data_IF_831250054455
#
_entry.id   IF_831250054455
#
_cell.length_a   1.000
_cell.length_b   1.000
_cell.length_c   1.000
_cell.angle_alpha   90.00
_cell.angle_beta   90.00
_cell.angle_gamma   90.00
#
_symmetry.space_group_name_H-M   'P 1'
#
loop_
_entity.id
_entity.type
_entity.pdbx_description
1 polymer ?
#
# COMPACT_ATOMS: atom_id res chain seq x y z
N UNK A 1 22.93 -24.31 14.23
CA UNK A 1 23.15 -24.30 13.05
C UNK A 1 23.54 -22.54 12.61
N UNK A 2 24.75 -21.79 12.26
CA UNK A 2 25.02 -20.82 12.28
C UNK A 2 24.07 -20.27 10.77
N UNK A 3 23.20 -18.95 10.71
CA UNK A 3 23.27 -18.83 9.76
C UNK A 3 23.96 -17.14 9.24
N UNK A 4 23.60 -16.63 7.73
CA UNK A 4 24.57 -16.04 7.52
C UNK A 4 24.69 -14.77 8.23
N UNK A 5 23.23 -13.91 8.92
CA UNK A 5 23.19 -12.67 9.69
C UNK A 5 23.58 -12.73 11.14
N UNK A 6 23.77 -14.25 11.54
CA UNK A 6 24.64 -14.41 12.95
C UNK A 6 26.29 -14.14 12.50
N UNK A 7 26.67 -14.62 11.75
CA UNK A 7 28.18 -14.82 11.74
C UNK A 7 29.32 -13.38 11.17
N UNK A 8 27.91 -12.87 10.15
CA UNK A 8 28.18 -11.50 9.49
C UNK A 8 28.81 -10.43 10.28
N UNK A 9 27.91 -10.77 11.38
CA UNK A 9 27.42 -9.12 12.14
C UNK A 9 29.35 -8.60 12.52
N UNK A 10 30.28 -8.85 12.46
CA UNK A 10 31.90 -8.14 12.47
C UNK A 10 32.25 -8.08 11.16
N UNK A 11 31.46 -8.62 9.99
CA UNK A 11 32.11 -8.39 8.29
C UNK A 11 31.86 -7.70 7.53
N UNK A 12 32.67 -6.79 7.13
CA UNK A 12 32.69 -5.56 6.36
C UNK A 12 32.41 -5.66 4.92
N UNK A 13 32.19 -4.60 4.10
CA UNK A 13 32.11 -5.00 2.53
C UNK A 13 33.11 -5.38 2.12
N UNK A 14 34.42 -4.79 2.64
CA UNK A 14 35.66 -5.23 1.57
C UNK A 14 35.53 -6.71 1.65
N UNK A 15 35.80 -7.15 2.63
CA UNK A 15 35.86 -8.76 2.92
C UNK A 15 35.29 -9.38 2.19
N UNK A 16 33.66 -9.61 2.57
CA UNK A 16 32.91 -10.17 1.22
C UNK A 16 33.44 -10.52 -0.19
N UNK A 17 33.24 -8.69 -0.41
CA UNK A 17 33.21 -8.53 -2.23
C UNK A 17 35.14 -9.14 -2.56
N UNK A 18 36.05 -9.47 -1.29
CA UNK A 18 37.48 -10.14 -1.90
C UNK A 18 37.30 -11.40 -1.73
N UNK A 19 36.45 -12.10 -0.66
CA UNK A 19 35.93 -13.43 -0.40
C UNK A 19 35.35 -13.74 -2.45
N UNK A 20 34.73 -12.74 -2.55
CA UNK A 20 33.42 -12.77 -4.00
C UNK A 20 34.72 -12.83 -5.12
N UNK A 21 35.14 -12.19 -5.26
CA UNK A 21 36.40 -12.06 -6.62
C UNK A 21 37.19 -13.55 -6.01
N UNK A 22 37.93 -13.58 -5.60
CA UNK A 22 38.80 -15.12 -5.07
C UNK A 22 37.73 -16.18 -5.19
N UNK A 23 36.95 -16.40 -4.79
CA UNK A 23 35.81 -17.72 -5.42
C UNK A 23 35.67 -17.64 -7.13
N UNK A 24 35.39 -16.34 -7.50
CA UNK A 24 35.00 -16.19 -8.81
C UNK A 24 36.30 -16.38 -9.72
N UNK A 25 37.50 -15.93 -9.10
CA UNK A 25 38.60 -16.24 -9.82
C UNK A 25 38.98 -18.00 -9.93
N UNK A 26 38.82 -18.63 -8.80
CA UNK A 26 39.49 -20.16 -8.59
C UNK A 26 38.00 -21.03 -9.19
N UNK A 27 37.01 -20.56 -9.62
CA UNK A 27 36.26 -20.88 -10.54
C UNK A 27 36.33 -21.05 -12.25
N UNK A 28 37.43 -19.97 -12.50
CA UNK A 28 37.68 -20.18 -13.79
C UNK A 28 38.64 -21.56 -13.96
N UNK A 29 39.46 -22.33 -12.73
CA UNK A 29 40.46 -23.13 -13.30
C UNK A 29 39.63 -24.39 -12.55
N UNK A 30 38.30 -24.18 -12.09
CA UNK A 30 37.99 -25.58 -11.42
C UNK A 30 37.57 -26.74 -12.73
N UNK A 31 37.96 -27.88 -12.45
CA UNK A 31 37.80 -29.02 -12.70
C UNK A 31 36.41 -28.73 -13.29
N UNK A 32 35.91 -28.86 -14.98
CA UNK A 32 34.56 -29.74 -15.42
C UNK A 32 33.82 -30.80 -14.79
N UNK A 33 34.98 -31.85 -14.36
CA UNK A 33 34.60 -32.72 -14.06
C UNK A 33 34.31 -33.12 -12.54
N UNK A 34 34.71 -32.03 -11.50
CA UNK A 34 34.33 -32.15 -10.18
C UNK A 34 33.66 -30.53 -9.99
N UNK A 35 32.22 -31.03 -10.93
CA UNK A 35 31.79 -29.52 -10.12
C UNK A 35 31.51 -29.50 -9.05
N UNK A 36 30.54 -28.24 -8.35
CA UNK A 36 30.72 -28.37 -6.88
C UNK A 36 28.62 -28.25 -7.46
N UNK A 37 28.03 -28.58 -5.93
CA UNK A 37 26.93 -28.36 -5.99
C UNK A 37 26.14 -27.73 -4.95
N UNK A 38 25.24 -26.68 -5.10
CA UNK A 38 24.30 -26.42 -3.88
C UNK A 38 23.33 -26.96 -3.87
N UNK A 39 22.71 -27.52 -2.45
CA UNK A 39 21.09 -28.23 -2.42
C UNK A 39 20.48 -27.13 -1.60
N UNK A 40 19.58 -27.11 -1.74
CA UNK A 40 18.52 -26.02 -1.54
C UNK A 40 17.79 -26.59 -0.48
N UNK A 41 16.80 -26.00 -0.11
CA UNK A 41 15.96 -26.60 1.27
C UNK A 41 14.93 -27.15 0.79
N UNK A 42 14.46 -27.60 -1.00
CA UNK A 42 13.56 -27.95 -1.32
C UNK A 42 14.07 -29.11 -1.62
N UNK A 43 15.16 -29.45 -1.14
CA UNK A 43 15.92 -30.58 -1.76
C UNK A 43 16.87 -30.89 -3.25
N UNK A 44 16.65 -29.25 -4.12
CA UNK A 44 17.17 -29.71 -5.37
C UNK A 44 18.69 -28.98 -5.35
N UNK A 45 19.58 -29.78 -6.13
CA UNK A 45 20.36 -29.38 -6.27
C UNK A 45 20.71 -28.91 -7.71
N UNK A 46 21.43 -27.26 -7.75
CA UNK A 46 22.24 -26.04 -8.51
C UNK A 46 23.45 -26.60 -8.47
N UNK A 47 23.99 -27.08 -9.46
CA UNK A 47 25.49 -27.04 -10.02
C UNK A 47 25.94 -25.29 -10.52
N UNK A 48 27.27 -25.17 -9.63
CA UNK A 48 27.80 -24.27 -9.87
C UNK A 48 28.35 -23.80 -10.59
N UNK A 49 28.22 -23.10 -11.55
CA UNK A 49 29.48 -22.35 -12.99
C UNK A 49 29.73 -21.39 -12.96
N UNK A 50 30.52 -20.98 -14.17
CA UNK A 50 30.51 -19.53 -14.21
C UNK A 50 29.49 -18.72 -15.35
N UNK A 51 28.81 -20.00 -15.67
CA UNK A 51 27.40 -19.65 -16.50
C UNK A 51 26.23 -19.26 -15.97
N UNK A 52 26.77 -19.24 -14.78
CA UNK A 52 24.97 -19.00 -13.27
C UNK A 52 25.61 -18.25 -11.94
N UNK A 53 26.69 -17.78 -12.40
CA UNK A 53 27.24 -17.09 -11.19
C UNK A 53 27.42 -15.51 -11.70
N UNK A 54 27.36 -14.62 -10.73
CA UNK A 54 27.43 -13.22 -11.39
C UNK A 54 27.50 -11.97 -10.46
N UNK A 55 28.16 -11.08 -9.93
CA UNK A 55 27.82 -10.59 -8.89
C UNK A 55 26.80 -9.17 -9.50
N UNK A 56 25.98 -8.98 -8.22
CA UNK A 56 25.19 -7.90 -7.93
C UNK A 56 25.42 -7.11 -7.29
N UNK A 57 24.70 -6.00 -7.51
CA UNK A 57 25.16 -4.49 -6.81
C UNK A 57 24.10 -4.59 -5.27
N UNK A 58 24.39 -4.54 -4.00
CA UNK A 58 23.81 -5.02 -3.30
C UNK A 58 22.85 -3.76 -2.14
N UNK A 59 23.36 -2.50 -3.00
CA UNK A 59 22.58 -0.98 -2.74
C UNK A 59 22.18 0.03 -4.30
N UNK A 60 21.37 -1.16 -5.15
CA UNK A 60 20.67 -0.65 -6.23
C UNK A 60 21.71 -0.06 -7.31
N UNK A 61 21.35 1.08 -7.28
CA UNK A 61 22.41 1.96 -8.39
C UNK A 61 24.19 2.01 -8.16
N UNK A 62 23.96 2.32 -6.72
CA UNK A 62 25.05 2.24 -6.23
C UNK A 62 26.01 0.53 -6.54
N UNK A 63 27.51 0.91 -7.78
CA UNK A 63 28.22 -0.35 -8.02
C UNK A 63 29.16 -0.41 -6.55
N UNK A 64 29.59 0.10 -5.97
CA UNK A 64 30.84 0.57 -5.19
C UNK A 64 30.84 -1.08 -4.48
N UNK A 65 29.06 -1.44 -3.65
CA UNK A 65 29.02 -2.94 -3.09
C UNK A 65 28.29 -3.99 -3.68
N UNK A 66 28.87 -4.90 -3.94
CA UNK A 66 28.92 -6.45 -4.27
C UNK A 66 28.88 -7.44 -4.20
N UNK A 67 27.88 -8.11 -4.09
CA UNK A 67 28.26 -9.82 -3.65
C UNK A 67 27.84 -10.77 -4.99
N UNK A 68 28.46 -11.99 -4.80
CA UNK A 68 28.26 -12.71 -5.78
C UNK A 68 27.29 -13.42 -5.51
N UNK A 69 25.67 -13.57 -6.84
CA UNK A 69 24.71 -14.39 -6.56
C UNK A 69 24.84 -15.41 -8.25
N UNK A 70 24.19 -17.06 -7.15
CA UNK A 70 24.08 -17.86 -7.93
C UNK A 70 22.71 -18.14 -8.86
N UNK A 71 22.66 -18.00 -9.78
CA UNK A 71 21.04 -18.03 -10.65
C UNK A 71 20.42 -19.25 -11.18
N UNK A 72 19.34 -19.34 -10.94
CA UNK A 72 18.49 -20.52 -11.14
C UNK A 72 18.99 -20.94 -12.95
N UNK A 73 19.31 -22.07 -12.53
CA UNK A 73 19.17 -22.56 -14.48
C UNK A 73 18.31 -22.51 -15.33
N UNK A 74 17.08 -22.47 -14.46
CA UNK A 74 15.55 -22.15 -15.55
C UNK A 74 15.73 -20.62 -15.61
N UNK A 75 16.00 -19.84 -14.78
CA UNK A 75 16.06 -18.42 -15.21
C UNK A 75 17.47 -17.47 -14.41
N UNK A 76 18.07 -17.04 -15.40
CA UNK A 76 18.77 -16.35 -15.26
C UNK A 76 19.10 -15.25 -14.38
N UNK A 77 17.59 -14.76 -14.22
CA UNK A 77 17.57 -13.60 -13.40
C UNK A 77 16.83 -13.72 -12.10
N UNK A 78 16.83 -15.01 -11.47
CA UNK A 78 16.52 -15.25 -10.44
C UNK A 78 17.95 -15.93 -9.76
N UNK A 79 17.79 -14.80 -8.94
CA UNK A 79 19.17 -15.45 -7.40
C UNK A 79 18.58 -16.43 -6.62
N UNK A 80 18.73 -17.81 -6.53
CA UNK A 80 18.81 -18.66 -5.53
C UNK A 80 19.95 -18.84 -4.16
N UNK A 81 21.15 -18.17 -4.76
CA UNK A 81 21.99 -18.26 -3.33
C UNK A 81 22.50 -17.11 -3.05
N UNK A 82 23.38 -16.56 -2.10
CA UNK A 82 24.49 -15.56 -2.04
C UNK A 82 25.80 -16.18 -1.71
N UNK A 83 27.20 -15.87 -2.10
CA UNK A 83 28.32 -16.29 -1.87
C UNK A 83 28.97 -15.12 -0.70
N UNK A 84 29.04 -15.31 0.94
CA UNK A 84 28.82 -14.85 1.68
C UNK A 84 29.99 -15.46 2.47
N UNK A 85 31.30 -14.87 3.14
CA UNK A 85 32.26 -15.20 3.98
C UNK A 85 32.77 -16.90 3.06
N UNK A 86 33.18 -16.35 1.79
CA UNK A 86 33.88 -17.90 1.54
C UNK A 86 32.68 -19.14 1.20
N UNK A 87 31.36 -18.78 1.89
CA UNK A 87 30.32 -20.11 1.65
C UNK A 87 28.86 -19.90 1.03
N UNK A 88 28.59 -20.44 -0.04
CA UNK A 88 26.93 -20.05 -0.73
C UNK A 88 26.28 -20.32 -0.01
N UNK A 89 25.14 -19.44 0.58
CA UNK A 89 24.13 -19.52 1.57
C UNK A 89 22.65 -19.78 0.41
N UNK A 90 21.64 -20.63 0.31
CA UNK A 90 20.70 -20.23 -0.20
C UNK A 90 19.88 -19.11 0.73
N UNK A 91 18.72 -18.58 -0.21
CA UNK A 91 17.94 -17.16 -0.15
C UNK A 91 17.12 -17.67 1.31
N UNK A 92 16.95 -19.01 1.80
CA UNK A 92 15.94 -19.28 2.54
C UNK A 92 16.74 -19.40 3.93
N UNK A 93 17.91 -19.70 3.45
CA UNK A 93 19.61 -19.87 5.24
C UNK A 93 19.48 -18.37 5.04
N UNK A 94 19.34 -17.53 4.34
CA UNK A 94 19.71 -15.83 4.43
C UNK A 94 18.98 -15.28 5.36
N UNK A 95 17.56 -15.86 5.26
CA UNK A 95 16.14 -15.17 5.83
C UNK A 95 16.10 -15.63 7.07
N UNK A 96 17.41 -16.82 8.15
CA UNK A 96 17.01 -17.17 8.92
C UNK A 96 18.10 -16.57 9.96
N UNK A 97 18.02 -16.56 11.10
CA UNK A 97 18.59 -16.84 12.27
C UNK A 97 18.47 -17.59 13.58
N UNK A 98 19.49 -18.36 14.26
CA UNK A 98 19.69 -19.03 15.03
C UNK A 98 19.49 -17.77 17.10
N UNK A 99 19.85 -17.08 16.56
CA UNK A 99 20.05 -16.07 18.17
C UNK A 99 18.69 -15.60 18.35
N UNK A 100 17.88 -16.28 19.57
CA UNK A 100 16.46 -16.33 19.88
C UNK A 100 16.47 -14.55 20.15
N UNK A 101 17.79 -13.50 20.10
CA UNK A 101 17.38 -12.38 20.62
C UNK A 101 17.03 -11.56 19.39
N UNK A 102 17.08 -11.71 18.44
CA UNK A 102 16.23 -11.55 16.83
C UNK A 102 15.02 -11.80 16.99
N UNK A 103 14.57 -11.12 17.71
CA UNK A 103 12.39 -11.28 17.87
C UNK A 103 11.90 -9.81 17.41
N UNK A 104 11.08 -9.60 16.61
CA UNK A 104 9.77 -8.45 16.68
C UNK A 104 11.42 -7.26 15.46
N UNK A 105 10.84 -5.91 15.67
CA UNK A 105 11.14 -4.78 14.46
C UNK A 105 12.61 -4.59 15.40
N UNK A 106 13.56 -5.13 14.57
CA UNK A 106 14.94 -4.51 14.61
C UNK A 106 15.86 -3.79 13.59
N UNK A 107 16.45 -2.67 13.83
CA UNK A 107 16.99 -1.35 13.09
C UNK A 107 18.08 -2.08 12.79
N UNK A 108 18.20 -2.05 11.33
CA UNK A 108 19.38 -2.81 10.47
C UNK A 108 20.30 -1.75 10.52
N UNK A 109 22.04 -2.13 10.77
CA UNK A 109 22.79 -1.86 11.54
C UNK A 109 24.39 -2.53 10.95
N UNK A 110 23.75 -3.53 10.55
CA UNK A 110 25.05 -4.75 10.03
C UNK A 110 24.93 -4.95 8.59
N UNK A 111 26.43 -5.63 8.10
CA UNK A 111 26.38 -5.45 6.68
C UNK A 111 25.47 -7.23 6.25
N UNK A 112 25.65 -8.15 7.08
CA UNK A 112 24.30 -9.55 7.17
C UNK A 112 23.07 -8.49 7.40
N UNK A 113 22.55 -8.04 7.90
CA UNK A 113 20.98 -7.23 8.08
C UNK A 113 20.74 -6.81 6.75
N UNK A 114 21.91 -5.88 6.34
CA UNK A 114 21.78 -5.25 4.89
C UNK A 114 21.31 -6.31 3.74
N UNK A 115 22.33 -7.66 3.68
CA UNK A 115 21.88 -8.42 2.94
C UNK A 115 20.50 -9.07 3.22
N UNK A 116 20.17 -9.37 4.49
CA UNK A 116 18.69 -9.68 4.43
C UNK A 116 17.60 -8.68 4.14
N UNK A 117 17.54 -7.89 4.27
CA UNK A 117 16.94 -6.87 3.74
C UNK A 117 17.12 -6.70 2.02
N UNK A 118 18.36 -6.95 1.26
CA UNK A 118 18.16 -7.18 -0.12
C UNK A 118 17.59 -8.38 -0.53
N UNK A 119 17.65 -9.63 0.36
CA UNK A 119 16.77 -10.66 -0.42
C UNK A 119 15.94 -10.73 0.07
N UNK A 120 15.11 -10.31 0.93
CA UNK A 120 13.55 -9.76 1.09
C UNK A 120 13.18 -9.14 -0.11
N UNK A 121 13.94 -7.89 -0.08
CA UNK A 121 13.50 -6.69 -1.58
C UNK A 121 13.24 -7.66 -3.04
N UNK A 122 14.83 -7.28 -2.70
CA UNK A 122 15.23 -7.93 -4.69
C UNK A 122 15.31 -9.23 -4.68
N UNK A 123 15.07 -10.57 -3.75
CA UNK A 123 14.58 -11.58 -4.35
C UNK A 123 13.47 -12.27 -4.02
N UNK A 124 13.09 -12.23 -3.01
CA UNK A 124 11.71 -12.44 -2.71
C UNK A 124 10.71 -11.73 -2.96
N UNK A 125 10.57 -10.68 -2.93
CA UNK A 125 9.74 -9.68 -2.98
C UNK A 125 9.29 -9.91 -4.81
N UNK A 126 10.24 -9.63 -5.48
CA UNK A 126 10.18 -9.00 -6.78
C UNK A 126 9.65 -10.67 -7.69
N UNK A 127 10.71 -12.12 -7.08
CA UNK A 127 10.21 -12.98 -7.81
C UNK A 127 9.21 -13.77 -7.45
N UNK A 128 8.78 -13.61 -6.50
CA UNK A 128 7.39 -14.59 -5.83
C UNK A 128 5.98 -14.20 -5.31
N UNK A 129 6.51 -12.96 -4.66
CA UNK A 129 5.36 -12.04 -3.70
C UNK A 129 4.73 -10.60 -4.58
N UNK A 130 5.36 -10.15 -5.17
CA UNK A 130 5.00 -8.94 -5.54
C UNK A 130 3.62 -9.31 -6.68
N UNK A 131 2.65 -8.29 -6.36
CA UNK A 131 1.46 -8.52 -7.36
C UNK A 131 1.78 -7.44 -9.00
N UNK A 132 0.74 -8.39 -9.65
CA UNK A 132 0.45 -8.13 -11.04
C UNK A 132 0.15 -6.63 -11.15
N UNK A 133 1.54 -5.88 -11.99
CA UNK A 133 1.54 -4.25 -12.09
C UNK A 133 1.87 -3.56 -11.18
N UNK A 134 2.42 -3.82 -9.92
CA UNK A 134 2.27 -3.54 -9.14
C UNK A 134 4.19 -2.86 -9.60
N UNK A 135 4.66 -1.53 -9.21
CA UNK A 135 5.56 -1.22 -9.42
C UNK A 135 6.94 -1.39 -8.16
N UNK A 136 7.75 -2.32 -8.52
CA UNK A 136 8.96 -2.78 -7.51
C UNK A 136 9.45 -1.80 -6.39
N UNK A 137 9.44 -2.11 -5.19
CA UNK A 137 10.23 -1.02 -4.70
C UNK A 137 11.63 -1.36 -4.68
N UNK A 138 12.36 0.22 -5.16
CA UNK A 138 13.81 0.28 -4.66
C UNK A 138 14.78 -0.76 -4.27
N UNK A 139 15.81 -0.55 -4.43
CA UNK A 139 16.66 -1.11 -3.10
C UNK A 139 16.65 -0.27 -2.45
N UNK A 140 17.17 -0.60 -1.05
CA UNK A 140 17.72 0.22 -0.45
C UNK A 140 19.21 1.07 -0.52
N UNK A 141 19.69 1.49 -0.02
CA UNK A 141 20.32 2.30 0.01
C UNK A 141 21.67 1.85 1.15
N UNK A 142 22.83 2.29 1.53
CA UNK A 142 23.82 1.38 2.40
C UNK A 142 23.37 2.20 3.86
N UNK A 143 22.93 3.35 4.01
CA UNK A 143 22.47 3.88 5.62
C UNK A 143 21.23 4.32 5.34
N UNK A 144 20.59 3.63 4.58
CA UNK A 144 18.92 4.12 4.68
C UNK A 144 18.36 3.44 6.06
N UNK A 145 17.44 4.16 6.62
CA UNK A 145 16.61 3.83 7.92
C UNK A 145 15.80 2.40 7.51
N UNK A 146 15.99 1.82 8.27
CA UNK A 146 15.54 0.53 7.69
C UNK A 146 14.83 -0.59 9.36
N UNK A 147 14.07 -1.26 9.37
CA UNK A 147 13.81 -2.47 10.48
C UNK A 147 13.44 -3.30 9.65
N UNK A 148 13.99 -4.71 10.13
CA UNK A 148 13.44 -6.04 10.00
C UNK A 148 12.76 -6.55 11.11
N UNK A 149 11.54 -7.33 10.11
CA UNK A 149 10.51 -7.99 11.31
C UNK A 149 10.87 -9.28 11.30
N UNK A 150 11.29 -9.64 12.33
CA UNK A 150 11.95 -11.15 12.90
C UNK A 150 10.39 -11.98 13.42
N UNK A 151 10.32 -12.90 13.22
CA UNK A 151 9.30 -14.19 13.71
C UNK A 151 9.70 -15.53 13.95
N UNK A 152 9.97 -16.20 15.08
CA UNK A 152 10.43 -17.41 15.58
C UNK A 152 11.44 -17.81 14.56
N UNK A 153 12.83 -17.17 14.97
CA UNK A 153 14.18 -17.35 13.60
C UNK A 153 13.64 -17.28 12.32
N UNK A 154 13.01 -16.41 11.58
CA UNK A 154 12.59 -15.86 10.84
C UNK A 154 12.49 -14.48 10.20
N UNK A 155 12.79 -13.62 9.20
CA UNK A 155 12.74 -12.53 8.61
C UNK A 155 11.45 -12.61 7.94
N UNK A 156 10.55 -12.34 8.36
CA UNK A 156 9.01 -12.18 7.88
C UNK A 156 8.24 -10.87 7.14
N UNK A 157 9.15 -9.54 7.04
CA UNK A 157 9.21 -8.60 6.69
C UNK A 157 9.98 -7.57 6.70
N UNK A 158 10.12 -6.40 6.21
CA UNK A 158 10.88 -5.28 6.93
C UNK A 158 10.04 -4.06 5.89
N UNK A 159 10.52 -2.92 6.83
CA UNK A 159 10.06 -1.27 6.24
C UNK A 159 11.20 -0.47 6.26
N UNK A 160 11.75 0.52 5.23
CA UNK A 160 12.27 1.41 4.92
C UNK A 160 11.82 3.08 5.13
N UNK A 161 12.46 3.72 5.71
CA UNK A 161 12.59 5.13 5.99
C UNK A 161 13.52 5.94 4.92
N UNK A 162 12.80 7.46 4.51
CA UNK A 162 13.88 8.16 4.03
C UNK A 162 13.76 9.74 5.12
N UNK A 163 14.58 9.45 6.03
CA UNK A 163 14.43 10.60 7.10
C UNK A 163 14.11 11.92 6.85
N UNK A 164 13.97 12.85 7.62
CA UNK A 164 13.53 14.02 7.13
C UNK A 164 15.48 14.70 6.61
N UNK A 165 15.41 15.71 5.58
CA UNK A 165 16.70 16.34 5.50
C UNK A 165 17.49 15.48 4.71
N UNK A 166 17.29 14.05 4.28
CA UNK A 166 17.98 13.52 3.12
C UNK A 166 18.13 13.59 2.17
N UNK A 167 19.16 13.51 1.58
CA UNK A 167 18.85 13.80 -0.17
C UNK A 167 18.24 12.81 -1.11
N UNK A 168 17.20 13.18 -1.43
CA UNK A 168 16.22 12.56 -2.73
C UNK A 168 17.42 11.75 -3.49
N UNK A 169 17.32 10.32 -4.02
CA UNK A 169 18.02 10.08 -4.81
C UNK A 169 17.87 10.04 -6.33
N UNK A 170 16.69 10.75 -6.73
CA UNK A 170 15.93 11.15 -7.85
C UNK A 170 16.16 12.63 -8.02
N UNK A 171 15.94 13.69 -7.15
CA UNK A 171 16.94 14.91 -7.76
C UNK A 171 18.12 15.47 -6.76
N UNK A 172 19.01 15.38 -7.27
CA UNK A 172 20.35 15.40 -6.82
C UNK A 172 20.68 16.81 -6.05
N UNK A 173 19.61 17.82 -5.79
CA UNK A 173 19.15 19.25 -5.10
C UNK A 173 18.44 19.19 -4.27
N UNK A 174 17.69 18.11 -3.47
CA UNK A 174 15.89 18.16 -2.88
C UNK A 174 16.34 17.31 -1.78
N UNK A 175 15.87 17.35 -0.68
CA UNK A 175 15.72 17.00 0.76
C UNK A 175 14.44 16.67 1.01
N UNK A 176 13.99 15.41 1.48
CA UNK A 176 12.99 14.70 1.76
C UNK A 176 12.44 16.14 3.22
N UNK A 177 10.93 16.72 3.09
CA UNK A 177 10.74 17.45 4.26
C UNK A 177 10.35 17.17 5.44
N UNK A 178 9.91 15.84 5.57
CA UNK A 178 9.28 15.35 6.76
C UNK A 178 9.56 13.12 6.34
N UNK A 179 10.11 12.78 7.75
CA UNK A 179 10.31 11.25 7.30
C UNK A 179 8.95 10.61 6.04
N UNK A 180 9.31 10.04 5.39
CA UNK A 180 8.74 8.86 4.56
C UNK A 180 9.26 7.76 5.03
N UNK A 181 7.90 7.20 4.69
CA UNK A 181 8.12 5.43 4.62
C UNK A 181 8.02 5.01 3.36
N UNK A 182 9.50 4.70 2.84
CA UNK A 182 9.75 4.48 1.13
C UNK A 182 9.15 3.26 0.98
N UNK A 183 9.42 2.02 1.47
CA UNK A 183 8.66 0.46 1.17
C UNK A 183 7.90 0.34 2.54
N UNK A 184 7.11 -0.61 2.64
CA UNK A 184 6.99 -1.68 3.62
C UNK A 184 6.62 -3.18 2.90
N UNK A 185 6.94 -4.30 3.45
CA UNK A 185 6.86 -5.38 2.64
C UNK A 185 6.41 -6.42 3.99
N UNK A 186 5.55 -7.24 3.92
CA UNK A 186 5.12 -8.46 4.90
C UNK A 186 5.15 -9.77 3.72
N UNK A 187 6.34 -11.25 3.98
CA UNK A 187 5.93 -11.96 3.56
C UNK A 187 4.98 -12.86 3.73
N UNK A 188 4.48 -13.27 2.19
CA UNK A 188 2.82 -13.72 2.01
C UNK A 188 1.84 -14.55 3.01
N UNK A 189 2.99 -15.59 3.44
CA UNK A 189 2.80 -16.61 4.80
C UNK A 189 2.31 -15.87 6.33
N UNK A 190 2.55 -14.43 6.40
CA UNK A 190 2.65 -13.33 7.51
C UNK A 190 1.63 -12.48 7.15
N UNK A 191 0.55 -12.16 5.95
CA UNK A 191 -0.07 -11.31 5.77
C UNK A 191 -1.17 -11.70 6.66
N UNK A 192 -1.72 -10.39 6.93
CA UNK A 192 -3.42 -10.70 7.89
C UNK A 192 -3.20 -11.08 9.38
N UNK A 193 -1.77 -11.04 9.85
CA UNK A 193 -1.56 -11.31 11.14
C UNK A 193 -1.23 -9.68 12.31
N UNK A 194 -2.03 -8.56 11.52
CA UNK A 194 -1.70 -7.69 12.45
C UNK A 194 -0.20 -6.63 11.72
N UNK A 195 0.89 -7.34 11.32
CA UNK A 195 2.37 -7.00 11.36
C UNK A 195 2.22 -5.84 10.55
N UNK A 196 1.34 -5.34 9.32
CA UNK A 196 1.78 -4.07 8.89
C UNK A 196 1.33 -3.03 9.45
N UNK A 197 0.14 -2.86 10.36
CA UNK A 197 -0.56 -1.97 11.60
C UNK A 197 1.35 -2.10 12.60
N UNK A 198 1.30 -3.56 13.20
CA UNK A 198 2.64 -3.14 14.22
C UNK A 198 3.84 -2.25 13.55
N UNK A 199 4.34 -2.62 12.09
CA UNK A 199 5.27 -1.56 11.52
C UNK A 199 4.77 -0.12 11.34
N UNK A 200 3.67 -0.04 11.36
CA UNK A 200 3.02 1.56 11.25
C UNK A 200 3.35 2.57 12.50
N UNK A 201 2.82 1.35 13.57
CA UNK A 201 2.81 1.72 14.98
C UNK A 201 4.44 2.17 15.47
N UNK A 202 4.93 1.55 14.81
CA UNK A 202 6.76 1.31 15.37
C UNK A 202 7.53 2.82 14.57
N UNK A 203 7.01 2.26 13.06
CA UNK A 203 7.23 4.11 12.35
C UNK A 203 6.81 4.92 13.24
N UNK A 204 5.76 5.26 13.64
CA UNK A 204 5.18 6.47 14.44
C UNK A 204 5.82 6.88 15.60
N UNK A 205 6.41 5.70 16.36
CA UNK A 205 7.08 5.58 17.39
C UNK A 205 8.12 6.04 17.56
N UNK A 206 9.02 5.52 15.89
CA UNK A 206 10.20 5.87 15.74
C UNK A 206 10.68 7.38 15.57
N UNK A 207 9.87 8.18 15.09
CA UNK A 207 9.42 9.45 14.11
C UNK A 207 9.01 10.44 15.05
N UNK A 208 9.31 11.38 15.99
CA UNK A 208 8.62 12.32 16.36
C UNK A 208 8.09 13.60 15.71
N UNK A 209 8.25 13.64 14.70
CA UNK A 209 7.55 14.74 13.90
C UNK A 209 6.24 14.58 13.58
N UNK A 210 5.78 16.28 13.52
CA UNK A 210 4.69 16.73 13.44
C UNK A 210 3.64 15.48 12.35
N UNK A 211 4.26 15.28 11.40
CA UNK A 211 3.83 15.05 10.22
C UNK A 211 5.12 13.39 9.44
N UNK A 212 4.01 12.86 9.03
CA UNK A 212 4.81 11.46 8.56
C UNK A 212 4.40 11.15 7.74
N UNK A 213 5.05 10.61 6.31
CA UNK A 213 4.66 10.54 4.81
C UNK A 213 4.82 8.78 5.03
N UNK A 214 4.01 8.55 3.96
CA UNK A 214 4.31 7.41 3.19
C UNK A 214 3.91 7.45 1.97
N UNK A 215 4.99 6.98 1.34
CA UNK A 215 5.72 7.09 -0.11
C UNK A 215 3.97 6.75 -1.00
N UNK A 216 3.81 7.78 -1.73
CA UNK A 216 3.06 7.21 -3.42
C UNK A 216 3.27 6.78 -4.16
N UNK A 217 2.72 6.04 -5.05
CA UNK A 217 1.50 5.79 -4.56
C UNK A 217 0.94 5.09 -3.25
N UNK A 218 -0.01 5.29 -2.41
CA UNK A 218 -0.45 4.39 -1.28
C UNK A 218 -1.31 2.89 -1.87
N UNK A 219 -0.69 2.29 -1.32
CA UNK A 219 -1.16 1.41 -2.45
C UNK A 219 -2.66 0.77 -1.44
N UNK A 220 -3.49 -0.22 -1.74
CA UNK A 220 -4.43 -0.65 -1.59
C UNK A 220 -4.60 -1.53 -0.02
N UNK A 221 -2.98 -2.27 0.10
CA UNK A 221 -2.98 -2.75 1.42
C UNK A 221 -2.33 -1.68 2.78
N UNK A 222 -1.83 -0.96 2.32
CA UNK A 222 -1.15 0.07 3.13
C UNK A 222 -2.35 1.19 3.06
N UNK A 223 -3.57 1.35 2.42
CA UNK A 223 -4.41 1.97 3.12
C UNK A 223 -5.40 1.52 4.11
N UNK A 224 -4.87 0.16 4.24
CA UNK A 224 -6.31 -0.69 4.71
C UNK A 224 -5.32 -0.61 6.33
N UNK A 225 -4.37 -0.90 6.47
CA UNK A 225 -3.19 -0.69 7.73
C UNK A 225 -3.52 0.92 7.92
N UNK A 226 -3.34 2.06 7.19
CA UNK A 226 -3.56 2.89 7.62
C UNK A 226 -5.03 3.49 7.83
N UNK A 227 -5.90 2.50 7.65
CA UNK A 227 -7.10 2.64 8.37
C UNK A 227 -7.75 2.34 9.75
N UNK A 228 -6.82 0.93 9.82
CA UNK A 228 -6.97 0.31 10.99
C UNK A 228 -6.26 1.19 12.03
N UNK A 229 -5.31 1.81 11.89
CA UNK A 229 -4.21 2.67 12.83
C UNK A 229 -5.28 4.07 13.19
N UNK A 230 -5.63 4.76 12.40
CA UNK A 230 -6.80 5.67 12.40
C UNK A 230 -8.12 5.03 13.32
N UNK A 231 -8.59 4.21 12.98
CA UNK A 231 -9.53 3.47 13.91
C UNK A 231 -9.03 3.36 15.46
N UNK A 232 -7.67 3.42 15.51
CA UNK A 232 -7.41 2.76 17.03
C UNK A 232 -6.59 4.22 17.32
N UNK A 233 -5.89 5.00 16.66
CA UNK A 233 -5.21 5.97 16.91
C UNK A 233 -6.17 7.64 16.62
N UNK A 234 -7.21 7.66 17.14
CA UNK A 234 -8.29 8.80 15.97
C UNK A 234 -7.74 10.53 16.17
N UNK A 235 -6.64 10.43 17.29
CA UNK A 235 -6.00 11.67 17.66
C UNK A 235 -5.19 12.00 16.65
N UNK A 236 -4.82 10.98 15.49
CA UNK A 236 -3.77 11.00 14.69
C UNK A 236 -4.18 11.45 13.12
N UNK A 237 -5.53 12.26 13.45
CA UNK A 237 -5.63 12.35 11.78
C UNK A 237 -5.24 13.17 10.70
N UNK A 238 -4.48 13.96 11.63
CA UNK A 238 -3.49 14.59 11.04
C UNK A 238 -1.84 14.53 10.80
N UNK A 239 -1.90 13.71 11.49
CA UNK A 239 -0.59 13.02 11.23
C UNK A 239 -0.31 12.76 10.35
N UNK A 240 -0.48 11.43 9.39
CA UNK A 240 -0.24 10.70 8.30
C UNK A 240 -0.51 11.18 6.91
N UNK A 241 0.73 11.82 5.82
CA UNK A 241 0.85 12.02 4.76
C UNK A 241 0.87 10.86 3.87
N UNK A 242 0.08 11.35 2.59
CA UNK A 242 1.35 10.15 1.08
C UNK A 242 1.22 11.29 0.63
N UNK A 243 2.87 10.91 0.21
CA UNK A 243 3.78 11.96 -0.55
C UNK A 243 4.23 11.85 -1.59
N UNK A 244 4.48 12.50 -2.19
CA UNK A 244 4.86 12.81 -3.60
C UNK A 244 6.52 12.76 -3.91
N UNK A 245 7.18 12.68 -4.47
CA UNK A 245 8.23 13.41 -4.43
C UNK A 245 9.29 13.68 -2.97
N UNK A 246 9.45 14.98 -2.69
CA UNK A 246 10.04 15.24 -1.27
C UNK A 246 9.45 15.58 -0.49
N UNK A 247 8.17 15.12 -0.36
CA UNK A 247 7.03 16.37 0.27
C UNK A 247 7.06 17.69 0.69
N UNK A 248 7.49 18.21 -0.31
CA UNK A 248 6.82 19.77 -0.25
C UNK A 248 5.52 20.18 0.20
N UNK A 249 4.53 21.19 -0.03
CA UNK A 249 3.53 21.60 0.46
C UNK A 249 2.77 20.99 -0.76
N UNK A 250 2.77 21.39 -1.50
CA UNK A 250 1.73 20.87 -3.17
C UNK A 250 2.05 19.45 -3.29
N UNK A 251 2.89 18.33 -2.85
CA UNK A 251 3.32 16.88 -3.13
C UNK A 251 2.72 16.02 -1.92
N UNK A 252 1.64 16.82 -1.07
CA UNK A 252 1.48 15.79 -0.35
C UNK A 252 -0.34 15.98 0.31
N UNK A 253 -0.66 14.88 0.33
CA UNK A 253 -2.00 14.63 0.92
C UNK A 253 -2.54 13.68 1.98
N UNK A 254 -3.13 14.52 2.91
CA UNK A 254 -3.24 13.86 4.14
C UNK A 254 -4.24 12.33 3.96
N UNK A 255 -3.85 11.57 4.25
CA UNK A 255 -4.34 10.20 4.48
C UNK A 255 -5.56 10.02 4.74
N UNK A 256 -5.67 10.73 5.95
CA UNK A 256 -7.28 10.47 6.78
C UNK A 256 -8.79 10.92 5.70
N UNK A 257 -8.38 12.07 4.72
CA UNK A 257 -8.30 12.38 3.34
C UNK A 257 -9.35 11.67 2.24
N UNK A 258 -8.00 11.10 2.04
CA UNK A 258 -8.50 9.79 0.99
C UNK A 258 -8.75 8.97 1.18
N UNK A 259 -8.88 8.49 2.66
CA UNK A 259 -9.63 7.32 3.41
C UNK A 259 -11.09 7.72 3.16
N UNK A 260 -11.66 8.89 3.74
CA UNK A 260 -12.94 9.36 3.86
C UNK A 260 -13.24 9.24 2.00
N UNK A 261 -13.03 9.73 1.05
CA UNK A 261 -13.35 9.78 -0.08
C UNK A 261 -13.52 8.43 -0.83
N UNK A 262 -12.87 7.30 -0.54
CA UNK A 262 -13.06 5.99 -0.80
C UNK A 262 -14.46 5.70 -0.77
N UNK A 263 -15.02 6.25 1.07
CA UNK A 263 -15.84 5.56 2.15
C UNK A 263 -16.96 6.22 1.23
N UNK A 264 -16.84 7.06 0.55
CA UNK A 264 -18.24 7.99 0.12
C UNK A 264 -18.33 7.28 -1.38
N UNK A 265 -17.57 7.10 -1.86
CA UNK A 265 -17.69 6.14 -3.26
C UNK A 265 -18.13 5.14 -3.48
N UNK A 266 -17.65 3.99 -2.38
CA UNK A 266 -18.18 2.39 -1.88
C UNK A 266 -20.10 3.07 -0.98
N UNK A 267 -19.99 3.97 -0.38
CA UNK A 267 -21.82 4.25 -0.11
C UNK A 267 -22.61 4.82 -1.14
N UNK A 268 -21.64 5.49 -2.54
CA UNK A 268 -23.14 6.11 -3.34
C UNK A 268 -22.90 4.46 -4.66
N UNK A 269 -22.34 3.77 -4.87
CA UNK A 269 -22.33 2.76 -5.74
C UNK A 269 -23.26 1.92 -5.10
N UNK A 270 -23.32 1.67 -3.48
CA UNK A 270 -24.30 0.65 -2.37
C UNK A 270 -25.55 1.69 -2.87
N UNK A 271 -25.56 2.24 -2.79
CA UNK A 271 -27.27 3.43 -2.71
C UNK A 271 -27.82 3.01 -4.53
N UNK A 272 -26.74 3.24 -4.82
CA UNK A 272 -27.27 2.96 -6.66
C UNK A 272 -28.07 1.78 -6.80
N UNK A 273 -27.51 0.22 -6.72
CA UNK A 273 -27.29 -0.68 -6.32
C UNK A 273 -29.00 -0.98 -5.90
N UNK A 274 -29.36 -0.34 -4.75
CA UNK A 274 -29.73 -0.62 -4.13
C UNK A 274 -31.28 0.12 -4.78
N UNK A 275 -31.30 1.24 -5.04
CA UNK A 275 -31.99 2.37 -5.46
C UNK A 275 -32.57 0.93 -7.13
N UNK A 276 -31.99 0.71 -8.15
CA UNK A 276 -31.82 -0.27 -8.91
C UNK A 276 -32.96 -1.27 -8.88
N UNK A 277 -32.67 -2.51 -7.90
CA UNK A 277 -33.43 -3.48 -7.79
C UNK A 277 -34.88 -3.19 -6.62
N UNK A 278 -35.00 -1.59 -6.46
CA UNK A 278 -35.97 -1.07 -5.34
C UNK A 278 -37.02 -0.94 -7.16
N UNK A 279 -36.46 -0.24 -7.76
CA UNK A 279 -37.24 0.18 -9.16
C UNK A 279 -37.61 -1.02 -10.36
N UNK A 280 -36.92 -2.16 -10.30
CA UNK A 280 -37.13 -3.29 -10.89
C UNK A 280 -38.15 -4.09 -9.94
N UNK A 281 -38.25 -3.96 -8.58
CA UNK A 281 -39.25 -4.32 -7.78
C UNK A 281 -40.92 -3.51 -8.04
N UNK A 282 -40.57 -2.50 -8.19
CA UNK A 282 -41.67 -1.55 -8.34
C UNK A 282 -42.20 -1.87 -9.77
N UNK A 283 -41.52 -1.93 -10.86
CA UNK A 283 -41.66 -2.25 -12.08
C UNK A 283 -42.48 -3.77 -12.55
N UNK A 284 -41.93 -4.78 -12.30
CA UNK A 284 -42.31 -5.84 -11.67
C UNK A 284 -44.14 -5.75 -11.52
N UNK A 285 -44.77 -4.88 -10.52
CA UNK A 285 -45.57 -4.82 -9.65
C UNK A 285 -46.57 -4.30 -10.10
N UNK A 286 -46.23 -3.27 -11.30
CA UNK A 286 -47.02 -2.44 -11.59
C UNK A 286 -47.26 -2.66 -13.36
N UNK A 287 -46.60 -3.46 -14.26
CA UNK A 287 -46.84 -4.29 -15.55
C UNK A 287 -46.84 -2.81 -16.55
N UNK A 288 -45.85 -1.69 -16.42
CA UNK A 288 -45.47 -1.13 -17.05
C UNK A 288 -44.24 -0.84 -18.12
N UNK A 289 -44.51 -1.42 -19.25
CA UNK A 289 -43.17 -0.62 -19.98
C UNK A 289 -42.30 0.16 -20.01
N UNK A 290 -41.19 -0.43 -20.22
CA UNK A 290 -39.97 0.41 -20.31
C UNK A 290 -39.57 1.46 -21.19
N UNK A 291 -39.26 2.80 -20.11
CA UNK A 291 -38.88 3.80 -20.45
C UNK A 291 -37.68 4.48 -19.54
N UNK A 292 -36.45 4.16 -19.31
CA UNK A 292 -35.51 4.96 -18.70
C UNK A 292 -35.00 6.35 -19.07
N UNK A 293 -35.46 7.39 -18.48
CA UNK A 293 -34.52 8.55 -19.25
C UNK A 293 -33.77 9.05 -18.15
N UNK A 294 -32.51 8.96 -18.14
CA UNK A 294 -30.94 9.53 -17.02
C UNK A 294 -31.43 10.70 -17.39
N UNK A 295 -31.29 11.61 -15.90
CA UNK A 295 -30.65 13.05 -15.91
C UNK A 295 -30.04 13.17 -15.22
N UNK A 296 -28.67 13.86 -15.30
CA UNK A 296 -27.49 14.06 -15.22
C UNK A 296 -28.01 15.38 -13.95
N UNK A 297 -27.16 15.05 -12.58
CA UNK A 297 -27.27 16.48 -11.76
C UNK A 297 -25.98 17.35 -12.15
N UNK A 298 -25.84 18.35 -12.22
CA UNK A 298 -25.04 18.92 -12.16
C UNK A 298 -24.78 19.81 -10.43
N UNK A 299 -23.37 19.99 -10.40
CA UNK A 299 -23.32 20.43 -9.43
C UNK A 299 -23.13 21.90 -8.52
N UNK A 300 -23.24 22.22 -7.27
CA UNK A 300 -23.78 23.02 -6.99
C UNK A 300 -22.77 23.92 -6.16
N UNK A 301 -23.16 25.37 -6.45
CA UNK A 301 -22.13 26.59 -6.36
C UNK A 301 -22.77 27.49 -5.02
N UNK A 302 -21.97 28.19 -4.16
CA UNK A 302 -22.51 28.16 -2.78
C UNK A 302 -21.99 29.75 -2.35
N UNK A 303 -22.77 30.40 -3.77
CA UNK A 303 -22.65 32.40 -3.56
C UNK A 303 -24.69 32.19 -3.47
N UNK A 304 -25.08 32.62 -2.32
CA UNK A 304 -25.81 33.11 -1.73
C UNK A 304 -26.80 33.25 -0.54
N UNK A 305 -26.57 34.84 -0.12
CA UNK A 305 -26.44 35.13 1.50
C UNK A 305 -28.11 34.73 2.32
N UNK A 306 -28.14 34.23 3.24
CA UNK A 306 -29.26 35.19 4.03
C UNK A 306 -30.76 34.69 4.50
N UNK A 307 -31.54 34.75 4.78
CA UNK A 307 -32.66 35.57 5.50
C UNK A 307 -33.09 34.23 7.39
N UNK A 308 -33.83 35.21 8.33
CA UNK A 308 -33.89 35.03 9.63
C UNK A 308 -35.54 35.06 10.02
N UNK A 309 -36.15 33.84 10.84
CA UNK A 309 -37.08 34.18 11.45
C UNK A 309 -37.83 33.15 11.37
N UNK A 310 -38.54 33.24 12.71
CA UNK A 310 -39.38 31.83 13.24
C UNK A 310 -40.93 31.80 12.50
N UNK A 311 -41.00 30.28 11.89
CA UNK A 311 -42.40 29.86 11.42
C UNK A 311 -41.96 29.50 9.81
N UNK A 312 -41.38 28.11 10.18
CA UNK A 312 -41.43 27.07 9.03
C UNK A 312 -41.81 26.11 8.67
N UNK A 313 -42.93 26.59 8.15
CA UNK A 313 -43.38 25.50 6.62
C UNK A 313 -42.19 25.60 5.78
N UNK A 314 -41.82 24.41 5.75
CA UNK A 314 -40.49 24.26 4.83
C UNK A 314 -40.95 23.56 3.35
N UNK A 315 -41.34 24.54 2.24
CA UNK A 315 -41.81 24.51 1.29
C UNK A 315 -39.99 24.19 0.64
N UNK A 316 -40.16 23.15 0.50
CA UNK A 316 -38.83 22.44 -0.33
C UNK A 316 -38.79 22.67 -1.57
N UNK A 317 -38.18 23.86 -2.10
CA UNK A 317 -38.36 24.23 -3.68
C UNK A 317 -37.67 23.87 -4.57
N UNK A 318 -37.46 22.77 -4.53
CA UNK A 318 -36.97 22.30 -6.31
C UNK A 318 -36.56 23.78 -7.22
N UNK A 319 -35.52 23.96 -7.08
CA UNK A 319 -35.03 25.27 -8.00
C UNK A 319 -35.10 24.22 -9.10
N UNK A 320 -35.63 25.51 -10.58
CA UNK A 320 -35.64 24.72 -12.12
C UNK A 320 -36.57 23.77 -12.80
N UNK A 321 -37.73 23.52 -12.17
CA UNK A 321 -38.67 22.90 -12.38
C UNK A 321 -39.75 23.40 -12.36
N UNK A 322 -40.44 24.58 -12.69
CA UNK A 322 -41.80 24.85 -12.96
C UNK A 322 -42.45 23.51 -13.36
N UNK A 323 -43.74 23.01 -12.44
CA UNK A 323 -44.47 21.72 -12.26
C UNK A 323 -44.03 20.23 -11.63
N UNK A 324 -43.32 20.18 -10.47
CA UNK A 324 -43.45 19.36 -9.54
C UNK A 324 -44.55 19.54 -8.33
N UNK A 325 -45.24 18.31 -7.94
CA UNK A 325 -45.79 18.33 -6.17
C UNK A 325 -44.93 17.42 -5.40
N UNK A 326 -45.09 17.99 -4.27
CA UNK A 326 -44.21 16.32 -2.96
C UNK A 326 -45.41 16.43 -3.03
N UNK A 327 -45.11 14.65 -2.82
CA UNK A 327 -45.99 13.30 -2.65
C UNK A 327 -45.43 13.07 -1.09
N UNK A 328 -44.18 12.95 -0.68
CA UNK A 328 -44.01 12.56 0.63
C UNK A 328 -42.29 11.87 0.74
N UNK A 329 -42.13 11.57 1.98
CA UNK A 329 -40.66 11.52 2.25
C UNK A 329 -41.01 10.39 3.22
N UNK A 330 -39.57 9.37 2.63
CA UNK A 330 -39.46 7.98 3.76
C UNK A 330 -38.36 7.54 3.90
N UNK A 331 -37.62 7.05 5.00
CA UNK A 331 -36.38 6.98 5.38
C UNK A 331 -35.64 5.70 5.32
N UNK A 332 -34.93 6.03 4.57
CA UNK A 332 -34.09 4.75 3.97
C UNK A 332 -33.70 3.37 4.67
N UNK A 333 -33.61 3.54 5.90
CA UNK A 333 -32.97 2.49 7.02
C UNK A 333 -33.48 2.81 7.98
N UNK A 334 -33.84 2.01 9.05
CA UNK A 334 -34.10 2.43 10.98
C UNK A 334 -32.65 3.35 11.62
N UNK A 335 -31.37 3.10 10.74
CA UNK A 335 -30.42 3.78 11.25
C UNK A 335 -29.31 4.75 10.32
N UNK A 336 -30.39 5.27 9.52
CA UNK A 336 -29.62 6.17 8.24
C UNK A 336 -30.02 7.57 8.03
N UNK A 337 -29.43 8.49 8.20
CA UNK A 337 -29.87 9.74 7.47
C UNK A 337 -30.38 10.38 6.47
N UNK A 338 -30.79 8.97 5.87
CA UNK A 338 -31.17 9.18 4.26
C UNK A 338 -32.59 9.31 4.17
N UNK A 339 -33.20 10.06 3.38
CA UNK A 339 -34.99 10.28 2.75
C UNK A 339 -34.94 10.16 1.91
N UNK A 340 -35.42 9.39 0.99
CA UNK A 340 -36.23 9.46 -0.29
C UNK A 340 -37.44 10.39 -0.34
N UNK A 341 -37.33 11.36 -1.23
CA UNK A 341 -38.56 12.42 -1.41
C UNK A 341 -38.76 12.17 -2.84
N UNK A 342 -40.16 12.11 -3.25
CA UNK A 342 -41.38 11.78 -4.23
C UNK A 342 -41.93 13.15 -4.30
N UNK A 343 -41.52 13.22 -5.99
CA UNK A 343 -42.59 14.41 -6.66
C UNK A 343 -43.39 13.82 -7.76
N UNK A 344 -44.17 14.54 -7.88
CA UNK A 344 -45.21 14.20 -9.40
C UNK A 344 -44.61 15.19 -10.34
N UNK A 345 -44.81 14.58 -11.04
CA UNK A 345 -44.71 15.23 -12.63
C UNK A 345 -45.95 15.29 -12.56
N UNK A 346 -46.89 17.11 -12.77
CA UNK A 346 -48.04 16.98 -13.64
C UNK A 346 -47.52 17.44 -15.31
N UNK A 347 -47.94 16.10 -15.98
CA UNK A 347 -47.67 16.83 -17.72
C UNK A 347 -49.34 16.73 -18.22
N UNK A 348 -50.04 17.60 -18.47
CA UNK A 348 -51.11 18.21 -18.77
C UNK A 348 -52.44 16.79 -18.92
N UNK A 349 -53.29 17.87 -18.74
CA UNK A 349 -55.03 16.98 -18.18
C UNK A 349 -55.60 16.08 -19.00
N UNK A 350 -55.09 15.72 -20.60
CA UNK A 350 -55.17 14.59 -21.33
C UNK A 350 -54.55 13.55 -21.75
N UNK A 351 -53.46 13.32 -20.52
CA UNK A 351 -52.20 11.86 -21.15
C UNK A 351 -52.34 10.99 -19.77
N UNK A 352 -52.85 10.15 -19.71
CA UNK A 352 -52.68 9.07 -18.89
C UNK A 352 -51.62 8.55 -18.62
N UNK A 353 -50.46 8.88 -18.87
CA UNK A 353 -49.00 7.95 -18.10
C UNK A 353 -48.34 9.81 -17.13
N UNK A 354 -48.62 8.82 -16.18
CA UNK A 354 -47.78 9.21 -14.84
C UNK A 354 -46.61 8.93 -14.75
N UNK A 355 -45.66 9.88 -14.70
CA UNK A 355 -43.85 9.92 -14.83
C UNK A 355 -43.79 10.24 -13.01
N UNK A 356 -42.92 9.31 -11.90
CA UNK A 356 -42.54 9.58 -10.71
C UNK A 356 -41.25 9.75 -11.33
N UNK A 357 -40.93 10.87 -10.64
CA UNK A 357 -39.49 11.24 -10.37
C UNK A 357 -38.79 10.93 -9.00
N UNK A 358 -38.03 10.19 -8.76
CA UNK A 358 -37.11 9.85 -7.21
C UNK A 358 -36.01 10.50 -7.55
N UNK A 359 -36.20 11.66 -6.23
CA UNK A 359 -34.52 12.48 -6.30
C UNK A 359 -33.92 12.03 -4.90
N UNK A 360 -32.94 11.39 -4.54
CA UNK A 360 -31.99 10.88 -3.61
C UNK A 360 -31.45 11.81 -2.68
N UNK A 361 -32.22 12.09 -1.37
CA UNK A 361 -31.48 13.35 -0.78
C UNK A 361 -30.48 12.90 0.45
N UNK A 362 -29.31 13.38 0.06
CA UNK A 362 -28.29 12.43 1.21
C UNK A 362 -28.12 13.66 2.32
N UNK A 363 -27.83 13.18 3.35
CA UNK A 363 -27.44 13.97 4.68
C UNK A 363 -27.99 15.71 5.12
N UNK A 364 -29.01 15.35 5.86
CA UNK A 364 -29.36 16.53 7.23
C UNK A 364 -28.26 16.35 8.41
N UNK A 365 -26.99 16.62 8.43
CA UNK A 365 -26.38 16.45 9.63
C UNK A 365 -24.94 17.71 10.15
N UNK A 366 -26.13 19.13 9.59
CA UNK A 366 -25.27 20.17 9.83
C UNK A 366 -26.66 21.13 10.14
N UNK A 367 -27.42 20.81 10.80
CA UNK A 367 -28.34 21.46 11.28
C UNK A 367 -28.97 21.30 12.89
N UNK A 368 -27.89 21.46 13.86
CA UNK A 368 -27.68 21.27 15.29
C UNK A 368 -26.14 21.94 15.92
N UNK A 369 -26.06 23.10 16.03
CA UNK A 369 -26.16 23.83 16.49
C UNK A 369 -25.70 25.39 16.26
#
# INVERSE_FOLDING_TARGET
MEFPVDVLEAIGHEELESSAHSYMSDLLYVDPDHSQYLSLTTGRKVRISLSNVGFVPLYGANLKHKVLALFAPEDQFTAVALLLDDKWYAVDDILRTADSSREGLIKVRSVGERIVLYVLNRIVYRTSEMSAGEVPFLCHGENDFAKILWKNGEAVGFYSVKPKGSLCSNFVSQCYLLPVMDSIFVRRGHRGQGHGLQMLEDFVDSFKDDELGMKFPLSPAMSQVCRHYLDRYPADVDLLWEVEGVGGPYQRTRVASKLSTHTLKVLNIQCLHLVTLWVFSIGIMSGLGKTTQKCKCAGYNPDTNHIKGPGVNKNIVANGCSNLQFIGITRLTANSDCFFVFWRHERNPHSIKHGMVLMLWLNLSHFSS
#
